data_IF_170978979435
#
_entry.id   IF_170978979435
#
_cell.length_a   1.000
_cell.length_b   1.000
_cell.length_c   1.000
_cell.angle_alpha   90.00
_cell.angle_beta   90.00
_cell.angle_gamma   90.00
#
_symmetry.space_group_name_H-M   'P 1'
#
loop_
_entity.id
_entity.type
_entity.pdbx_description
1 polymer ?
#
# COMPACT_ATOMS: atom_id res chain seq x y z
N UNK A 1 23.32 -20.52 -47.15
CA UNK A 1 23.63 -21.66 -47.07
C UNK A 1 22.71 -22.06 -46.01
N UNK A 2 21.50 -23.42 -46.19
CA UNK A 2 20.94 -24.45 -46.40
C UNK A 2 21.08 -24.81 -44.78
N UNK A 3 19.94 -24.26 -44.10
CA UNK A 3 19.12 -25.52 -43.89
C UNK A 3 18.91 -26.71 -43.54
N UNK A 4 18.22 -27.44 -43.01
CA UNK A 4 17.48 -28.76 -42.47
C UNK A 4 15.61 -28.36 -41.89
N UNK A 5 15.01 -29.40 -41.91
CA UNK A 5 13.44 -29.77 -41.88
C UNK A 5 12.52 -30.55 -43.13
N UNK A 6 11.83 -30.80 -42.64
CA UNK A 6 11.31 -31.86 -42.01
C UNK A 6 10.74 -33.26 -42.13
N UNK A 7 10.26 -33.86 -40.89
CA UNK A 7 9.09 -35.34 -41.11
C UNK A 7 9.12 -36.21 -39.80
N UNK A 8 8.06 -36.95 -39.93
CA UNK A 8 6.39 -36.41 -40.90
C UNK A 8 5.46 -37.76 -40.21
N UNK A 9 4.58 -37.91 -39.75
CA UNK A 9 3.08 -38.15 -39.89
C UNK A 9 2.72 -39.31 -40.22
N UNK A 10 2.56 -40.54 -39.23
CA UNK A 10 1.00 -41.02 -40.05
C UNK A 10 0.16 -42.06 -38.75
N UNK A 11 -0.85 -42.39 -39.13
CA UNK A 11 -2.34 -42.03 -38.65
C UNK A 11 -3.01 -43.51 -38.31
N UNK A 12 -4.09 -43.66 -37.27
CA UNK A 12 -5.36 -43.77 -37.21
C UNK A 12 -5.59 -45.55 -36.51
N UNK A 13 -5.99 -46.06 -35.77
CA UNK A 13 -6.76 -46.94 -35.96
C UNK A 13 -7.86 -46.76 -34.40
N UNK A 14 -9.20 -46.16 -34.12
CA UNK A 14 -10.61 -47.40 -34.07
C UNK A 14 -10.92 -47.97 -32.89
N UNK A 15 -11.99 -47.88 -32.56
CA UNK A 15 -12.62 -48.32 -31.37
C UNK A 15 -12.73 -48.33 -30.05
N UNK A 16 -13.55 -48.24 -29.25
CA UNK A 16 -15.33 -48.69 -29.16
C UNK A 16 -15.97 -47.67 -28.09
N UNK A 17 -17.74 -47.46 -28.72
CA UNK A 17 -18.26 -47.12 -27.58
C UNK A 17 -18.69 -48.19 -26.86
N UNK A 18 -19.18 -47.73 -25.67
CA UNK A 18 -20.50 -48.34 -24.39
C UNK A 18 -20.73 -47.22 -23.81
N UNK A 19 -22.08 -46.80 -23.80
CA UNK A 19 -22.41 -46.16 -22.58
C UNK A 19 -23.64 -47.11 -21.62
N UNK A 20 -23.32 -46.32 -20.63
CA UNK A 20 -24.60 -47.19 -19.54
C UNK A 20 -24.99 -45.96 -18.47
N UNK A 21 -26.35 -46.01 -17.76
CA UNK A 21 -27.06 -44.65 -17.61
C UNK A 21 -27.73 -45.61 -16.85
N UNK A 22 -27.72 -44.59 -15.62
CA UNK A 22 -28.77 -44.63 -14.01
C UNK A 22 -28.75 -45.87 -13.18
N UNK A 23 -29.20 -46.02 -11.80
CA UNK A 23 -30.33 -45.30 -11.29
C UNK A 23 -30.31 -45.06 -9.75
N UNK A 24 -31.01 -44.07 -8.80
CA UNK A 24 -30.46 -43.74 -7.62
C UNK A 24 -32.32 -44.93 -7.53
N UNK A 25 -32.36 -45.22 -5.99
CA UNK A 25 -33.20 -45.19 -5.34
C UNK A 25 -33.00 -44.95 -3.52
N UNK A 26 -34.41 -43.96 -3.26
CA UNK A 26 -34.24 -43.61 -1.37
C UNK A 26 -35.29 -45.23 -0.83
N UNK A 27 -35.19 -45.22 0.24
CA UNK A 27 -35.14 -44.75 1.45
C UNK A 27 -35.70 -45.52 2.49
N UNK A 28 -35.71 -44.73 4.10
CA UNK A 28 -36.51 -45.91 5.11
C UNK A 28 -35.47 -46.87 6.25
N UNK A 29 -35.51 -46.91 7.27
CA UNK A 29 -36.63 -46.32 7.89
C UNK A 29 -36.03 -46.69 9.72
N UNK A 30 -35.95 -45.28 11.11
CA UNK A 30 -36.26 -45.87 12.51
C UNK A 30 -35.42 -46.24 12.81
N UNK A 31 -34.72 -46.05 14.37
CA UNK A 31 -34.26 -46.83 15.53
C UNK A 31 -34.67 -45.82 16.51
N UNK A 32 -35.19 -45.54 17.44
CA UNK A 32 -35.55 -44.80 18.73
C UNK A 32 -34.62 -45.27 19.96
N UNK A 33 -33.66 -44.83 20.37
CA UNK A 33 -32.96 -45.44 21.52
C UNK A 33 -32.68 -44.14 22.60
N UNK A 34 -33.42 -44.20 23.51
CA UNK A 34 -33.07 -43.04 24.43
C UNK A 34 -31.96 -42.75 25.36
N UNK A 35 -31.34 -41.30 26.07
CA UNK A 35 -30.18 -41.41 26.88
C UNK A 35 -30.58 -40.04 27.19
N UNK A 36 -30.75 -39.93 28.06
CA UNK A 36 -30.34 -38.72 28.92
C UNK A 36 -29.16 -38.53 29.79
N UNK A 37 -28.33 -37.55 28.97
CA UNK A 37 -27.20 -37.09 28.97
C UNK A 37 -27.06 -35.75 30.00
N UNK A 38 -26.81 -35.89 31.18
CA UNK A 38 -27.02 -34.51 31.51
C UNK A 38 -25.69 -33.59 31.37
N UNK A 39 -25.28 -32.71 30.12
CA UNK A 39 -24.37 -32.11 29.83
C UNK A 39 -24.31 -30.57 30.46
N UNK A 40 -23.16 -30.75 31.42
CA UNK A 40 -22.69 -29.63 32.06
C UNK A 40 -22.34 -28.44 31.01
N UNK A 41 -22.98 -27.39 30.79
CA UNK A 41 -22.50 -26.58 30.40
C UNK A 41 -21.58 -25.78 31.02
N UNK A 42 -20.36 -26.28 30.40
CA UNK A 42 -18.87 -25.91 30.22
C UNK A 42 -19.12 -24.34 29.61
N UNK A 43 -18.74 -23.31 30.20
CA UNK A 43 -18.96 -21.80 29.26
C UNK A 43 -17.48 -22.00 28.54
N UNK A 44 -17.67 -23.11 27.60
CA UNK A 44 -16.43 -22.75 26.25
C UNK A 44 -17.44 -21.41 25.53
N UNK A 45 -16.04 -20.38 25.94
CA UNK A 45 -16.33 -18.90 25.54
C UNK A 45 -16.33 -19.36 23.80
N UNK A 46 -17.69 -18.87 23.78
CA UNK A 46 -17.56 -19.43 22.13
C UNK A 46 -17.57 -18.15 21.33
N UNK A 47 -16.36 -17.76 20.20
CA UNK A 47 -15.78 -17.08 19.68
C UNK A 47 -16.36 -15.72 19.89
N UNK A 48 -15.59 -14.55 19.79
CA UNK A 48 -15.93 -13.72 19.61
C UNK A 48 -15.91 -13.80 17.89
N UNK A 49 -16.85 -14.05 17.21
CA UNK A 49 -16.97 -13.67 16.00
C UNK A 49 -16.27 -11.86 15.88
N UNK A 50 -14.94 -11.41 15.36
CA UNK A 50 -14.76 -10.55 15.44
C UNK A 50 -14.89 -9.71 14.19
N UNK A 51 -16.50 -9.45 14.74
CA UNK A 51 -17.47 -8.24 13.28
C UNK A 51 -16.07 -7.18 13.09
N UNK A 52 -15.25 -7.73 11.82
CA UNK A 52 -14.52 -6.73 11.50
C UNK A 52 -14.29 -5.04 11.96
N UNK A 53 -13.45 -4.48 12.56
CA UNK A 53 -13.31 -3.35 12.76
C UNK A 53 -13.31 -2.45 11.62
N UNK A 54 -14.11 -2.31 11.10
CA UNK A 54 -14.25 -1.67 9.26
C UNK A 54 -13.45 -0.86 9.28
N UNK A 55 -12.34 -0.53 7.97
CA UNK A 55 -11.70 0.50 7.95
C UNK A 55 -11.70 1.84 7.94
N UNK A 56 -10.81 2.16 8.74
CA UNK A 56 -10.34 3.41 8.76
C UNK A 56 -11.19 4.86 7.46
N UNK A 57 -11.96 5.64 7.40
CA UNK A 57 -12.09 6.35 6.85
C UNK A 57 -11.31 8.02 6.56
N UNK A 58 -10.00 7.83 6.10
CA UNK A 58 -8.97 8.82 6.76
C UNK A 58 -9.22 10.61 5.80
N UNK A 59 -9.76 10.81 6.48
CA UNK A 59 -9.76 12.50 6.22
C UNK A 59 -8.49 13.59 6.76
N UNK A 60 -8.43 14.50 6.19
CA UNK A 60 -7.15 15.54 7.07
C UNK A 60 -7.90 16.78 7.59
N UNK A 61 -7.94 16.90 8.95
CA UNK A 61 -8.32 17.48 9.82
C UNK A 61 -7.69 18.03 11.09
N UNK A 62 -7.29 19.38 11.43
CA UNK A 62 -6.64 20.19 12.26
C UNK A 62 -4.99 19.78 12.02
N UNK A 63 -4.71 19.38 10.77
CA UNK A 63 -3.18 18.55 10.53
C UNK A 63 -3.12 17.70 11.19
N UNK A 64 -3.48 16.75 10.95
CA UNK A 64 -3.40 15.53 11.11
C UNK A 64 -4.51 14.68 10.13
N UNK A 65 -4.32 13.30 9.95
CA UNK A 65 -5.21 12.53 9.57
C UNK A 65 -5.99 11.81 10.36
N UNK A 66 -7.33 11.74 10.69
CA UNK A 66 -8.42 11.49 11.04
C UNK A 66 -9.20 10.44 10.66
N UNK A 67 -9.78 9.40 11.76
CA UNK A 67 -11.02 8.38 11.15
C UNK A 67 -12.04 9.60 10.99
N UNK A 68 -12.95 9.84 10.55
CA UNK A 68 -13.97 10.49 10.01
C UNK A 68 -15.45 9.68 10.64
N UNK A 69 -15.24 8.95 10.61
CA UNK A 69 -16.17 7.70 11.41
C UNK A 69 -16.46 8.07 12.97
N UNK A 70 -15.06 8.03 13.58
CA UNK A 70 -14.74 8.43 14.97
C UNK A 70 -14.08 9.29 15.48
N UNK A 71 -13.99 10.55 14.87
CA UNK A 71 -13.38 11.44 15.10
C UNK A 71 -11.69 11.92 15.82
N UNK A 72 -11.52 10.22 15.92
CA UNK A 72 -9.77 9.79 16.29
C UNK A 72 -8.65 9.91 15.59
N UNK A 73 -7.91 10.31 15.91
CA UNK A 73 -6.51 10.45 15.10
C UNK A 73 -6.23 9.03 14.25
N UNK A 74 -5.95 8.78 13.08
CA UNK A 74 -5.68 7.69 12.46
C UNK A 74 -3.77 7.97 12.29
N UNK A 75 -3.36 7.43 12.62
CA UNK A 75 -1.82 7.27 12.06
C UNK A 75 -1.47 6.21 11.17
N UNK A 76 -0.91 5.78 10.19
CA UNK A 76 -1.06 4.73 9.32
C UNK A 76 0.18 4.13 9.42
N UNK A 77 -0.05 2.63 9.74
CA UNK A 77 1.09 2.20 10.35
C UNK A 77 0.88 0.37 9.38
N UNK A 78 1.21 0.11 8.73
CA UNK A 78 1.82 -0.69 7.47
C UNK A 78 2.59 -1.14 6.27
N UNK A 79 2.35 -1.71 5.45
CA UNK A 79 3.23 -2.21 4.62
C UNK A 79 3.28 -1.97 3.14
N UNK A 80 3.99 -1.99 2.29
CA UNK A 80 3.83 -1.73 0.91
C UNK A 80 3.70 -3.29 -0.08
N UNK A 81 2.66 -3.53 -0.32
CA UNK A 81 2.50 -4.78 -0.90
C UNK A 81 2.85 -4.85 -2.73
N UNK A 82 3.87 -5.47 -3.04
CA UNK A 82 4.38 -5.27 -3.87
C UNK A 82 4.31 -6.47 -5.04
N UNK A 83 3.52 -6.17 -6.44
CA UNK A 83 3.02 -7.36 -7.32
C UNK A 83 2.56 -6.29 -8.58
N UNK A 84 1.79 -5.27 -8.14
CA UNK A 84 0.69 -4.76 -8.89
C UNK A 84 1.58 -3.88 -10.14
N UNK A 85 2.64 -3.81 -9.65
CA UNK A 85 3.54 -2.50 -10.34
C UNK A 85 4.66 -3.42 -11.40
N UNK A 86 4.44 -4.57 -11.09
CA UNK A 86 5.36 -5.75 -12.29
C UNK A 86 5.03 -6.81 -12.75
N UNK A 87 3.88 -7.12 -11.95
CA UNK A 87 3.92 -8.40 -12.62
C UNK A 87 2.73 -8.84 -13.70
N UNK A 88 1.73 -7.63 -14.37
CA UNK A 88 1.04 -7.50 -15.26
C UNK A 88 2.27 -7.11 -16.35
N UNK A 89 3.15 -6.64 -15.78
CA UNK A 89 3.95 -5.75 -17.28
C UNK A 89 5.05 -7.20 -17.42
N UNK A 90 5.58 -7.86 -16.83
CA UNK A 90 6.52 -9.11 -16.80
C UNK A 90 5.10 -10.29 -17.44
N UNK A 91 4.34 -10.48 -17.48
CA UNK A 91 3.49 -11.17 -18.25
C UNK A 91 3.45 -12.37 -17.86
N UNK A 92 3.21 -12.97 -16.65
CA UNK A 92 3.15 -14.21 -15.71
C UNK A 92 2.22 -14.15 -14.87
N UNK A 93 1.60 -13.01 -14.31
CA UNK A 93 0.10 -12.69 -14.13
C UNK A 93 -0.21 -11.22 -13.78
N UNK A 94 -1.25 -11.30 -13.40
CA UNK A 94 -2.05 -9.20 -12.98
C UNK A 94 -1.03 -9.51 -11.74
N UNK A 95 -0.93 -10.51 -10.83
CA UNK A 95 -0.34 -10.09 -9.59
C UNK A 95 0.23 -11.57 -9.10
N UNK A 96 0.84 -11.68 -7.67
CA UNK A 96 1.33 -12.41 -6.75
C UNK A 96 0.13 -13.59 -6.45
N UNK A 97 -1.08 -12.52 -6.43
CA UNK A 97 -2.22 -13.53 -6.22
C UNK A 97 -2.78 -14.83 -6.73
N UNK A 98 -2.08 -14.15 -7.81
CA UNK A 98 -2.79 -15.21 -9.00
C UNK A 98 -1.57 -16.63 -8.98
N UNK A 99 -0.41 -16.76 -8.22
CA UNK A 99 0.71 -18.11 -7.80
C UNK A 99 0.33 -18.17 -6.52
N UNK A 100 -0.84 -17.73 -5.80
CA UNK A 100 -0.65 -18.48 -4.32
C UNK A 100 -1.94 -19.43 -3.85
N UNK A 101 -1.62 -20.65 -3.69
CA UNK A 101 -2.26 -21.52 -3.51
C UNK A 101 -3.37 -21.98 -2.66
N UNK A 102 -4.50 -22.70 -2.93
CA UNK A 102 -5.46 -22.48 -2.23
C UNK A 102 -7.16 -21.38 -2.32
N UNK A 103 -7.65 -21.62 -1.86
CA UNK A 103 -8.94 -20.85 -1.74
C UNK A 103 -8.91 -19.23 -1.19
N UNK A 104 -9.16 -18.45 -1.89
CA UNK A 104 -9.00 -16.96 -1.36
C UNK A 104 -7.76 -16.88 -1.20
N UNK A 105 -6.63 -16.48 -2.05
CA UNK A 105 -5.76 -15.96 -1.73
C UNK A 105 -5.56 -14.66 -0.77
N UNK A 106 -6.27 -13.61 -1.55
CA UNK A 106 -6.68 -12.10 -0.96
C UNK A 106 -7.37 -11.91 0.23
N UNK A 107 -8.03 -12.35 0.70
CA UNK A 107 -8.53 -12.70 1.72
C UNK A 107 -7.44 -13.03 2.99
N UNK A 108 -6.78 -14.51 2.95
CA UNK A 108 -5.47 -14.52 3.35
C UNK A 108 -4.47 -13.68 3.59
N UNK A 109 -4.04 -13.17 2.25
CA UNK A 109 -3.09 -11.41 2.38
C UNK A 109 -3.50 -10.37 3.32
N UNK A 110 -4.62 -10.39 3.45
CA UNK A 110 -5.43 -9.58 3.88
C UNK A 110 -5.50 -9.46 5.39
N UNK A 111 -6.12 -10.60 5.73
CA UNK A 111 -6.02 -11.02 7.08
C UNK A 111 -4.56 -11.29 7.89
N UNK A 112 -3.41 -12.01 7.02
CA UNK A 112 -1.94 -11.77 7.41
C UNK A 112 -1.66 -10.19 7.68
N UNK A 113 -1.73 -9.52 7.11
CA UNK A 113 -1.24 -8.24 7.42
C UNK A 113 -2.10 -7.47 8.49
N UNK A 114 -3.35 -8.12 8.35
CA UNK A 114 -4.02 -7.78 9.69
C UNK A 114 -3.43 -8.06 10.93
N UNK A 115 -3.41 -8.98 11.07
CA UNK A 115 -2.73 -10.30 12.38
C UNK A 115 -1.45 -9.70 12.88
N UNK A 116 -0.54 -8.75 11.79
CA UNK A 116 0.35 -8.21 12.42
C UNK A 116 0.62 -6.81 13.03
N UNK A 117 -0.87 -6.48 12.99
CA UNK A 117 -0.86 -4.82 13.76
C UNK A 117 -1.42 -4.12 12.28
N UNK A 118 -1.09 -4.29 10.84
CA UNK A 118 -1.07 -3.24 9.84
C UNK A 118 -2.22 -2.59 10.31
N UNK A 119 -2.88 -1.37 9.76
CA UNK A 119 -3.60 -0.24 9.75
C UNK A 119 -4.04 0.38 8.25
N UNK A 120 -2.92 -0.07 7.41
CA UNK A 120 -2.93 0.45 6.26
C UNK A 120 -1.99 -0.50 5.16
N UNK A 121 -2.33 -0.47 3.61
CA UNK A 121 -1.06 -1.09 3.18
C UNK A 121 -1.33 -0.18 1.27
N UNK A 122 -0.11 -0.09 1.41
CA UNK A 122 0.14 0.61 -0.63
C UNK A 122 0.00 -0.43 -1.39
N UNK A 123 -0.59 -0.24 -2.46
CA UNK A 123 -0.41 -0.92 -3.50
C UNK A 123 -0.01 -0.28 -4.30
N UNK A 124 1.64 -0.43 -4.98
CA UNK A 124 1.59 0.37 -5.82
C UNK A 124 1.36 -0.12 -7.44
N UNK A 125 1.03 1.03 -8.33
CA UNK A 125 0.17 0.57 -9.67
C UNK A 125 1.11 0.74 -10.35
N UNK A 126 0.87 0.10 -11.86
CA UNK A 126 1.87 -0.09 -13.02
C UNK A 126 0.56 0.58 -14.06
N UNK A 127 1.04 1.93 -14.35
CA UNK A 127 0.34 3.03 -15.57
C UNK A 127 -0.21 2.35 -16.68
N UNK A 128 0.69 1.77 -17.09
CA UNK A 128 0.58 0.95 -18.45
C UNK A 128 -1.11 -0.45 -18.39
N UNK A 129 -0.43 -0.86 -17.42
CA UNK A 129 -1.02 -2.13 -17.06
C UNK A 129 -3.28 -1.93 -16.85
N UNK A 130 -2.74 -0.58 -16.49
CA UNK A 130 -4.15 0.37 -15.83
C UNK A 130 -4.88 1.02 -16.75
N UNK A 131 -3.58 1.12 -18.24
CA UNK A 131 -4.74 2.11 -19.66
C UNK A 131 -4.49 0.93 -20.89
N UNK A 132 -4.25 0.23 -20.75
CA UNK A 132 -3.91 -0.55 -21.70
C UNK A 132 -2.60 -0.15 -22.66
N UNK A 133 -1.63 0.45 -22.49
CA UNK A 133 -0.90 0.94 -23.14
C UNK A 133 0.51 0.48 -23.59
N UNK A 134 1.51 0.67 -24.04
CA UNK A 134 2.59 -0.02 -24.37
C UNK A 134 2.64 -1.55 -24.66
N UNK A 135 1.45 -2.18 -25.24
CA UNK A 135 1.23 -3.39 -25.00
C UNK A 135 1.34 -4.15 -23.32
N UNK A 136 0.86 -3.76 -22.57
CA UNK A 136 0.16 -3.86 -21.03
C UNK A 136 -1.35 -3.89 -20.61
N UNK A 137 -1.74 -4.88 -20.05
CA UNK A 137 -1.38 -5.99 -19.40
C UNK A 137 -0.48 -7.15 -20.63
N UNK A 138 0.38 -7.44 -20.47
CA UNK A 138 1.39 -8.74 -20.86
C UNK A 138 0.41 -9.86 -20.40
N UNK A 139 -0.22 -10.83 -22.25
CA UNK A 139 -0.38 -12.31 -22.48
C UNK A 139 0.69 -12.81 -21.88
N UNK A 140 -0.05 -14.32 -22.15
CA UNK A 140 0.91 -15.03 -22.55
C UNK A 140 0.90 -15.96 -23.35
N UNK A 141 1.13 -17.32 -23.94
CA UNK A 141 0.14 -17.79 -24.36
C UNK A 141 -0.89 -19.37 -24.16
N UNK A 142 -1.34 -18.86 -22.46
CA UNK A 142 -2.18 -19.66 -22.00
C UNK A 142 -3.41 -18.61 -21.50
N UNK A 143 -2.85 -17.41 -21.03
CA UNK A 143 -3.80 -16.88 -20.75
C UNK A 143 -3.89 -15.71 -21.50
N UNK A 144 -4.79 -14.65 -21.50
CA UNK A 144 -5.37 -13.73 -22.33
C UNK A 144 -5.39 -12.54 -20.94
N UNK A 145 -4.78 -11.36 -21.11
CA UNK A 145 -5.11 -10.63 -19.73
C UNK A 145 -5.07 -9.41 -20.31
N UNK A 146 -6.40 -8.70 -19.56
CA UNK A 146 -6.88 -7.24 -20.40
C UNK A 146 -6.71 -5.88 -19.50
N UNK A 147 -6.95 -5.32 -19.08
CA UNK A 147 -7.11 -3.72 -18.55
C UNK A 147 -8.41 -4.12 -17.89
N UNK A 148 -9.57 -4.76 -18.36
CA UNK A 148 -10.68 -5.29 -17.17
C UNK A 148 -10.29 -5.91 -16.28
N UNK A 149 -9.18 -6.87 -16.79
CA UNK A 149 -8.93 -7.92 -15.40
C UNK A 149 -8.23 -7.33 -14.49
N UNK A 150 -7.02 -6.37 -14.59
CA UNK A 150 -6.32 -5.84 -14.03
C UNK A 150 -6.30 -4.51 -13.46
N UNK A 151 -7.81 -3.88 -14.04
CA UNK A 151 -8.27 -3.17 -12.44
C UNK A 151 -9.54 -4.00 -11.91
N UNK A 152 -9.99 -5.44 -12.06
CA UNK A 152 -10.94 -5.90 -11.44
C UNK A 152 -9.81 -6.16 -10.20
N UNK A 153 -8.95 -6.85 -10.15
CA UNK A 153 -7.63 -7.80 -9.79
C UNK A 153 -7.73 -6.69 -8.72
N UNK A 154 -7.16 -4.99 -8.88
CA UNK A 154 -6.93 -4.25 -8.08
C UNK A 154 -8.16 -3.82 -7.08
N UNK A 155 -9.45 -3.65 -7.77
CA UNK A 155 -10.35 -3.33 -7.17
C UNK A 155 -11.03 -4.64 -6.20
N UNK A 156 -10.76 -5.44 -6.70
CA UNK A 156 -11.04 -7.08 -5.57
C UNK A 156 -10.15 -6.76 -3.90
N UNK A 157 -9.03 -6.87 -5.13
CA UNK A 157 -8.15 -6.87 -3.45
C UNK A 157 -8.23 -5.40 -2.52
N UNK A 158 -8.24 -4.29 -3.02
CA UNK A 158 -8.63 -3.11 -2.55
C UNK A 158 -10.31 -3.57 -1.53
N UNK A 159 -10.97 -3.90 -1.66
CA UNK A 159 -12.27 -4.23 -1.27
C UNK A 159 -12.06 -5.45 -0.33
N UNK A 160 -10.95 -6.30 -0.39
CA UNK A 160 -10.39 -7.06 0.50
C UNK A 160 -9.95 -6.48 1.88
N UNK A 161 -9.05 -5.45 1.19
CA UNK A 161 -8.01 -5.17 2.34
C UNK A 161 -9.04 -4.05 3.05
N UNK A 162 -10.09 -3.42 2.49
CA UNK A 162 -10.92 -2.69 3.74
C UNK A 162 -12.09 -3.13 4.59
N UNK A 163 -12.47 -4.43 3.73
CA UNK A 163 -12.97 -5.79 4.31
C UNK A 163 -12.40 -5.87 5.64
N UNK A 164 -11.03 -6.09 5.37
CA UNK A 164 -10.25 -6.45 6.56
C UNK A 164 -10.07 -5.47 7.86
N UNK A 165 -10.14 -4.48 7.57
CA UNK A 165 -10.15 -2.96 8.24
C UNK A 165 -9.07 -2.58 7.70
N UNK A 166 -8.32 -2.63 6.75
CA UNK A 166 -7.11 -2.02 6.11
C UNK A 166 -7.54 -0.94 5.19
N UNK A 167 -7.22 0.41 5.70
CA UNK A 167 -6.84 1.40 4.91
C UNK A 167 -5.81 1.07 3.70
N UNK A 168 -6.77 1.89 2.30
CA UNK A 168 -5.52 1.66 0.93
C UNK A 168 -4.76 2.51 0.27
N UNK A 169 -3.66 2.48 0.36
CA UNK A 169 -3.24 3.85 -0.62
C UNK A 169 -2.89 3.12 -2.21
N UNK A 170 -3.17 3.79 -2.89
CA UNK A 170 -3.07 3.47 -4.50
C UNK A 170 -2.17 4.47 -5.02
N UNK A 171 -1.02 3.74 -5.80
CA UNK A 171 0.48 4.40 -5.87
C UNK A 171 0.69 5.07 -7.44
N UNK A 172 0.72 5.47 -7.89
CA UNK A 172 1.31 5.82 -9.28
C UNK A 172 2.89 5.28 -9.43
N UNK A 173 3.20 4.13 -9.24
CA UNK A 173 4.53 3.70 -9.23
C UNK A 173 5.65 3.68 -10.38
N UNK A 174 4.72 2.80 -11.17
CA UNK A 174 5.72 2.49 -12.37
C UNK A 174 4.83 2.55 -13.81
N UNK A 175 5.40 1.96 -15.00
CA UNK A 175 4.62 1.83 -16.44
C UNK A 175 5.73 0.73 -17.01
N UNK A 176 5.41 -0.33 -18.01
CA UNK A 176 5.88 -0.79 -18.58
C UNK A 176 7.57 -0.28 -19.50
N UNK A 177 8.01 -0.87 -19.29
CA UNK A 177 9.58 -0.29 -20.10
C UNK A 177 9.46 -0.69 -21.44
N UNK A 178 10.15 0.57 -22.13
CA UNK A 178 10.32 0.91 -23.32
C UNK A 178 10.90 -0.36 -24.57
N UNK A 179 10.14 -1.31 -24.77
CA UNK A 179 11.14 -2.09 -25.89
C UNK A 179 11.78 -3.54 -25.08
N UNK A 180 11.15 -4.08 -23.93
CA UNK A 180 11.58 -4.83 -23.29
C UNK A 180 9.92 -5.33 -21.72
N UNK A 181 10.54 -6.66 -21.61
CA UNK A 181 9.38 -7.55 -20.84
C UNK A 181 9.40 -6.86 -19.18
N UNK A 182 9.76 -5.93 -18.91
CA UNK A 182 9.98 -5.38 -17.55
C UNK A 182 9.37 -4.50 -17.02
N UNK A 183 9.49 -3.69 -15.83
CA UNK A 183 8.92 -1.87 -15.85
C UNK A 183 9.59 -0.95 -15.49
N UNK A 184 9.41 0.25 -14.82
CA UNK A 184 9.89 1.57 -14.44
C UNK A 184 9.57 2.20 -14.06
N UNK A 185 10.34 3.19 -12.97
CA UNK A 185 9.64 4.33 -12.79
C UNK A 185 10.11 5.83 -13.89
N UNK A 186 9.31 6.50 -13.99
CA UNK A 186 9.42 8.18 -14.88
C UNK A 186 10.11 8.63 -13.89
N UNK A 187 11.02 9.37 -14.25
CA UNK A 187 11.53 10.70 -13.69
C UNK A 187 10.42 11.60 -13.11
N UNK A 188 9.43 12.23 -13.35
CA UNK A 188 8.24 12.54 -13.23
C UNK A 188 6.67 12.32 -14.04
N UNK A 189 5.88 12.74 -13.33
CA UNK A 189 4.31 11.93 -14.17
C UNK A 189 4.57 12.53 -15.97
N UNK A 190 3.85 11.44 -16.63
CA UNK A 190 4.03 12.37 -18.00
C UNK A 190 2.34 12.90 -18.40
N UNK A 191 1.75 12.80 -19.45
CA UNK A 191 0.69 12.84 -19.61
C UNK A 191 -0.47 12.31 -19.65
N UNK A 192 -0.05 10.64 -19.84
CA UNK A 192 -1.20 9.83 -18.95
C UNK A 192 -1.14 9.57 -17.93
N UNK A 193 -0.49 9.88 -17.26
CA UNK A 193 -0.80 9.95 -15.48
C UNK A 193 -1.96 10.41 -15.27
N UNK A 194 -2.14 11.82 -16.00
CA UNK A 194 -3.35 12.25 -16.15
C UNK A 194 -4.81 11.35 -16.34
N UNK A 195 -4.35 10.61 -17.29
CA UNK A 195 -5.53 9.63 -17.83
C UNK A 195 -5.83 8.47 -16.88
N UNK A 196 -4.75 8.27 -16.57
CA UNK A 196 -4.75 7.38 -15.31
C UNK A 196 -5.29 7.61 -14.08
N UNK A 197 -5.30 8.78 -13.22
CA UNK A 197 -5.22 9.46 -12.07
C UNK A 197 -7.07 9.75 -12.50
N UNK A 198 -7.47 10.23 -13.51
CA UNK A 198 -8.50 10.43 -13.92
C UNK A 198 -9.44 9.02 -13.65
N UNK A 199 -8.87 8.03 -14.32
CA UNK A 199 -9.53 6.68 -14.21
C UNK A 199 -9.49 5.83 -12.76
N UNK A 200 -8.66 5.97 -12.48
CA UNK A 200 -8.43 5.45 -11.26
C UNK A 200 -9.16 6.16 -10.19
N UNK A 201 -9.17 7.64 -9.72
CA UNK A 201 -10.28 8.62 -9.16
C UNK A 201 -11.69 7.90 -9.16
N UNK A 202 -12.40 8.33 -10.79
CA UNK A 202 -13.39 8.03 -11.04
C UNK A 202 -13.99 6.46 -10.30
N UNK A 203 -12.82 5.23 -10.58
CA UNK A 203 -12.85 3.65 -10.04
C UNK A 203 -13.37 3.81 -8.47
N UNK A 204 -12.53 4.39 -7.78
CA UNK A 204 -12.23 4.93 -6.11
C UNK A 204 -12.54 5.87 -5.45
N UNK A 205 -13.73 6.53 -6.08
CA UNK A 205 -14.24 8.06 -5.53
C UNK A 205 -15.44 8.26 -4.30
N UNK A 206 -15.73 6.79 -4.53
CA UNK A 206 -16.88 6.47 -3.42
C UNK A 206 -16.20 5.22 -2.71
N UNK A 207 -14.72 4.83 -2.40
CA UNK A 207 -14.45 4.08 -1.44
C UNK A 207 -13.61 5.17 -0.76
N UNK A 208 -14.26 4.97 0.15
CA UNK A 208 -13.57 6.64 1.79
C UNK A 208 -12.46 5.81 2.39
N UNK A 209 -11.95 4.67 2.11
CA UNK A 209 -11.00 3.59 3.14
C UNK A 209 -9.82 3.59 1.58
N UNK A 210 -10.10 4.03 0.81
CA UNK A 210 -9.01 4.83 -0.40
C UNK A 210 -8.48 5.92 -0.08
N UNK A 211 -6.78 6.06 0.05
CA UNK A 211 -6.26 7.46 -0.15
C UNK A 211 -5.67 7.34 -1.56
N UNK A 212 -4.86 8.05 -2.24
CA UNK A 212 -4.42 7.91 -3.66
C UNK A 212 -3.06 8.69 -3.13
N UNK A 213 -2.15 8.29 -3.78
CA UNK A 213 -0.22 8.98 -4.13
C UNK A 213 -0.25 8.70 -5.18
N UNK A 214 -0.03 10.72 -5.23
CA UNK A 214 0.04 11.12 -6.72
C UNK A 214 1.16 10.39 -7.72
N UNK A 215 2.26 10.07 -7.01
CA UNK A 215 3.16 9.44 -7.87
C UNK A 215 4.20 9.20 -6.94
N UNK A 216 4.88 8.23 -6.84
CA UNK A 216 6.10 7.28 -6.03
C UNK A 216 6.98 8.11 -6.01
N UNK A 217 7.71 8.55 -6.91
CA UNK A 217 9.55 9.29 -6.69
C UNK A 217 9.81 10.41 -7.61
N UNK A 218 10.09 11.73 -7.14
CA UNK A 218 9.70 12.63 -8.28
C UNK A 218 11.45 12.58 -7.84
N UNK A 219 12.12 12.50 -9.30
CA UNK A 219 13.26 11.69 -9.13
C UNK A 219 14.07 12.36 -10.44
N UNK A 220 15.72 12.74 -10.26
CA UNK A 220 16.49 12.91 -10.74
C UNK A 220 17.26 12.30 -11.75
N UNK A 221 17.57 12.23 -12.94
CA UNK A 221 17.91 11.24 -13.82
C UNK A 221 19.72 11.37 -14.08
N UNK A 222 20.86 10.48 -14.27
CA UNK A 222 21.90 10.67 -15.07
C UNK A 222 22.20 9.91 -16.20
N UNK A 223 23.49 10.13 -16.86
CA UNK A 223 24.03 9.06 -18.02
C UNK A 223 24.24 8.25 -17.64
N UNK A 224 25.23 7.66 -18.22
CA UNK A 224 26.09 6.14 -17.90
C UNK A 224 27.30 7.13 -17.87
N UNK A 225 27.81 8.00 -17.74
CA UNK A 225 29.31 8.92 -17.62
C UNK A 225 28.38 9.14 -15.80
N UNK A 226 27.62 9.52 -15.34
CA UNK A 226 27.10 9.61 -14.08
C UNK A 226 26.97 11.42 -13.95
N UNK A 227 26.72 11.59 -15.46
CA UNK A 227 26.31 13.30 -15.53
C UNK A 227 25.21 13.43 -15.27
N UNK A 228 24.17 14.04 -14.22
CA UNK A 228 22.92 14.59 -14.20
C UNK A 228 22.53 15.39 -15.76
N UNK A 229 21.56 14.40 -16.10
CA UNK A 229 21.00 15.00 -17.68
C UNK A 229 19.34 15.64 -17.30
N UNK A 230 18.53 15.54 -15.71
CA UNK A 230 17.88 15.84 -15.46
C UNK A 230 17.60 16.34 -14.08
N UNK A 231 17.24 16.80 -13.16
CA UNK A 231 17.37 17.37 -12.11
C UNK A 231 16.16 18.46 -12.00
N UNK A 232 14.68 17.71 -11.30
CA UNK A 232 13.65 18.37 -11.50
C UNK A 232 13.65 19.82 -10.12
N UNK A 233 13.47 20.72 -10.73
CA UNK A 233 13.07 21.83 -9.48
C UNK A 233 11.55 21.91 -8.59
N UNK A 234 11.85 22.57 -7.77
CA UNK A 234 10.39 22.43 -7.00
C UNK A 234 9.21 23.27 -7.59
N UNK A 235 9.52 24.15 -8.90
CA UNK A 235 8.41 24.84 -9.65
C UNK A 235 7.75 23.62 -10.49
N UNK A 236 9.12 23.00 -10.77
CA UNK A 236 8.81 22.06 -11.91
C UNK A 236 7.77 20.55 -11.03
N UNK A 237 7.97 20.37 -10.17
CA UNK A 237 7.37 19.96 -9.33
C UNK A 237 6.03 19.87 -9.13
N UNK A 238 6.11 21.66 -8.62
CA UNK A 238 4.86 21.94 -8.52
C UNK A 238 3.56 21.95 -9.77
N UNK A 239 4.33 22.80 -10.93
CA UNK A 239 4.08 23.32 -12.01
C UNK A 239 3.71 22.37 -13.68
N UNK A 240 4.79 21.37 -13.19
CA UNK A 240 4.98 20.74 -14.51
C UNK A 240 5.84 21.46 -15.43
N UNK A 241 6.00 21.24 -16.87
CA UNK A 241 6.61 21.92 -18.00
C UNK A 241 7.73 21.99 -18.02
N UNK A 242 8.82 21.31 -17.03
CA UNK A 242 9.99 20.88 -17.64
C UNK A 242 10.16 19.79 -18.42
N UNK A 243 11.12 19.06 -19.18
CA UNK A 243 11.64 18.09 -20.05
C UNK A 243 12.47 17.57 -19.07
N UNK A 244 11.49 16.45 -19.18
CA UNK A 244 11.89 14.63 -17.94
C UNK A 244 12.20 13.92 -19.45
N UNK A 245 13.24 13.39 -19.04
CA UNK A 245 13.63 12.06 -19.95
C UNK A 245 12.81 11.16 -20.44
N UNK A 246 12.31 10.44 -21.14
CA UNK A 246 11.46 9.29 -21.77
C UNK A 246 12.08 7.96 -21.19
N UNK A 247 13.16 7.72 -21.04
CA UNK A 247 13.64 6.07 -20.03
C UNK A 247 13.22 6.37 -18.96
N UNK A 248 12.72 5.19 -18.26
CA UNK A 248 12.66 5.03 -16.78
C UNK A 248 13.86 4.89 -16.20
N UNK A 249 13.71 4.51 -14.76
CA UNK A 249 14.64 4.97 -13.61
C UNK A 249 15.53 4.41 -13.64
N UNK A 250 15.30 2.33 -14.91
CA UNK A 250 16.40 1.72 -14.40
C UNK A 250 16.87 1.29 -15.92
N UNK A 251 16.42 2.11 -17.12
CA UNK A 251 17.35 2.78 -18.67
C UNK A 251 18.05 3.39 -18.75
N UNK A 252 19.04 3.77 -19.36
CA UNK A 252 20.00 4.19 -19.74
C UNK A 252 19.74 5.31 -20.27
N UNK A 253 19.88 6.68 -19.77
CA UNK A 253 19.08 8.18 -20.62
C UNK A 253 20.53 8.73 -21.08
N UNK A 254 20.36 9.19 -22.12
CA UNK A 254 21.27 10.94 -23.03
C UNK A 254 20.90 11.79 -22.70
N UNK A 255 19.63 11.48 -22.39
CA UNK A 255 18.59 13.17 -22.08
C UNK A 255 18.14 13.68 -23.38
N UNK A 256 18.39 13.15 -24.68
CA UNK A 256 18.27 13.39 -25.71
C UNK A 256 16.73 13.15 -26.24
N UNK A 257 15.82 12.56 -25.83
CA UNK A 257 14.22 12.52 -25.71
C UNK A 257 13.37 12.56 -24.62
N UNK A 258 12.77 13.58 -24.61
CA UNK A 258 12.12 14.16 -23.42
C UNK A 258 10.45 13.83 -23.86
N UNK A 259 9.73 14.51 -22.28
CA UNK A 259 8.49 14.91 -22.36
C UNK A 259 8.18 15.78 -21.52
N UNK A 260 6.62 16.84 -21.24
CA UNK A 260 6.94 17.58 -20.93
C UNK A 260 6.31 17.41 -19.67
N UNK A 261 6.56 17.53 -18.24
CA UNK A 261 6.28 16.58 -17.21
C UNK A 261 5.12 17.18 -16.66
N UNK A 262 4.10 16.69 -16.02
CA UNK A 262 2.82 16.73 -15.51
C UNK A 262 3.04 16.97 -13.84
N UNK A 263 3.00 18.49 -13.27
CA UNK A 263 3.37 18.56 -11.67
C UNK A 263 2.01 18.81 -11.17
N UNK A 264 2.49 18.32 -9.87
CA UNK A 264 1.24 17.81 -8.63
C UNK A 264 0.25 18.82 -8.86
N UNK A 265 0.77 19.99 -8.97
CA UNK A 265 -1.25 20.28 -9.12
C UNK A 265 -2.18 20.70 -10.12
N UNK A 266 -1.89 20.00 -11.29
CA UNK A 266 -2.24 19.20 -12.29
C UNK A 266 -2.66 17.88 -12.09
N UNK A 267 -1.86 17.05 -11.28
CA UNK A 267 -2.37 15.72 -10.94
C UNK A 267 -3.41 15.68 -9.21
N UNK A 268 -3.46 16.54 -8.70
CA UNK A 268 -4.30 16.60 -7.80
C UNK A 268 -5.36 17.12 -7.89
N UNK A 269 -5.40 18.24 -9.41
CA UNK A 269 -6.92 18.92 -9.67
C UNK A 269 -7.41 17.78 -10.03
N UNK A 270 -6.63 16.77 -11.48
CA UNK A 270 -7.19 15.57 -12.23
C UNK A 270 -8.04 14.60 -11.20
N UNK A 271 -7.23 14.08 -9.95
CA UNK A 271 -8.40 13.55 -9.27
C UNK A 271 -9.59 14.23 -8.57
N UNK A 272 -9.23 15.63 -7.99
CA UNK A 272 -10.82 16.47 -7.76
C UNK A 272 -11.65 16.30 -8.85
N UNK A 273 -11.46 16.84 -10.28
CA UNK A 273 -12.12 16.53 -11.50
C UNK A 273 -13.27 15.52 -11.71
N UNK A 274 -12.14 14.33 -11.06
CA UNK A 274 -12.82 13.33 -11.22
C UNK A 274 -14.01 12.61 -9.92
N UNK A 275 -14.28 13.45 -9.06
CA UNK A 275 -15.22 13.43 -7.94
C UNK A 275 -14.46 13.08 -6.94
N UNK A 276 -13.23 12.81 -6.64
CA UNK A 276 -12.46 12.01 -5.27
C UNK A 276 -12.16 13.18 -3.94
N UNK A 277 -12.81 12.46 -3.00
CA UNK A 277 -12.38 13.73 -1.79
C UNK A 277 -11.62 12.73 -0.74
N UNK A 278 -10.91 11.93 -1.25
CA UNK A 278 -9.99 10.98 0.00
C UNK A 278 -9.02 11.58 -0.02
N UNK A 279 -8.01 11.72 0.81
CA UNK A 279 -6.49 11.94 1.17
C UNK A 279 -5.20 11.69 -0.44
N UNK A 280 -5.14 12.52 -0.63
CA UNK A 280 -3.95 12.51 -1.62
C UNK A 280 -2.60 12.85 -1.27
N UNK A 281 -1.69 11.90 -1.30
CA UNK A 281 0.02 12.25 -0.84
C UNK A 281 0.91 12.61 -1.79
N UNK A 282 1.42 13.57 -1.36
CA UNK A 282 2.24 14.09 -2.82
C UNK A 282 3.88 13.92 -2.12
N UNK A 283 4.66 12.94 -2.82
CA UNK A 283 5.76 13.21 -2.45
C UNK A 283 6.92 14.59 -2.47
N UNK A 284 7.89 14.40 -2.03
CA UNK A 284 8.73 15.42 -2.49
C UNK A 284 9.76 15.74 -3.18
N UNK A 285 10.85 16.12 -3.33
CA UNK A 285 11.65 16.11 -4.51
C UNK A 285 13.12 14.95 -3.77
N UNK A 286 14.34 14.55 -4.57
CA UNK A 286 15.07 13.36 -4.27
C UNK A 286 14.43 12.18 -4.14
N UNK A 287 13.79 11.77 -4.92
CA UNK A 287 12.94 10.06 -4.91
C UNK A 287 12.03 10.18 -3.44
N UNK A 288 11.40 11.46 -3.52
CA UNK A 288 10.62 11.49 -2.18
C UNK A 288 11.17 11.69 -0.70
N UNK A 289 12.20 12.51 -0.70
CA UNK A 289 13.59 12.21 0.55
C UNK A 289 13.63 13.69 0.69
N UNK A 290 13.08 14.74 -0.51
CA UNK A 290 13.45 16.20 0.00
C UNK A 290 11.49 16.81 0.32
N UNK A 291 11.80 17.22 1.64
CA UNK A 291 10.62 18.05 1.41
C UNK A 291 10.47 19.28 2.01
N UNK A 292 11.89 20.41 2.19
CA UNK A 292 11.92 21.58 2.02
C UNK A 292 11.17 22.23 1.80
N UNK A 293 10.45 22.64 0.68
CA UNK A 293 9.71 23.61 -0.17
C UNK A 293 7.87 23.30 -0.08
N UNK A 294 8.26 21.69 0.46
CA UNK A 294 6.70 21.25 0.46
C UNK A 294 5.68 21.89 1.02
N UNK A 295 5.60 22.67 1.52
CA UNK A 295 4.50 23.62 2.56
C UNK A 295 4.46 25.00 1.70
N UNK A 296 5.48 25.36 1.24
CA UNK A 296 5.25 26.62 0.35
C UNK A 296 4.34 26.33 -0.95
N UNK A 297 4.92 25.01 -2.00
CA UNK A 297 4.67 24.89 -3.48
C UNK A 297 3.80 24.25 -3.46
N UNK A 298 3.07 23.35 -2.09
CA UNK A 298 1.81 22.36 -2.73
C UNK A 298 0.77 22.94 -3.26
N UNK A 299 0.23 22.37 -3.60
CA UNK A 299 -1.07 22.97 -4.50
C UNK A 299 -2.20 22.79 -3.82
N UNK A 300 -3.71 24.02 -3.72
CA UNK A 300 -4.64 24.24 -2.59
C UNK A 300 -5.52 23.15 -2.64
N UNK A 301 -5.66 22.63 -1.68
CA UNK A 301 -5.81 21.57 -1.39
C UNK A 301 -6.25 21.20 0.13
N UNK A 302 -7.62 20.92 0.84
CA UNK A 302 -7.59 20.20 2.02
C UNK A 302 -7.28 19.30 2.81
N UNK A 303 -6.90 18.33 1.75
CA UNK A 303 -6.84 17.21 2.17
C UNK A 303 -5.49 16.33 1.72
N UNK A 304 -4.54 17.32 1.30
CA UNK A 304 -3.15 16.81 1.01
C UNK A 304 -1.97 16.57 2.65
N UNK A 305 -1.34 15.63 1.91
CA UNK A 305 -0.42 14.79 3.01
C UNK A 305 0.58 14.56 2.21
N UNK A 306 2.38 15.35 2.97
CA UNK A 306 2.95 14.81 2.55
C UNK A 306 3.54 13.20 2.79
N UNK A 307 4.29 12.65 1.41
CA UNK A 307 4.93 11.58 1.40
C UNK A 307 6.43 11.47 1.66
N UNK A 308 6.52 10.57 2.20
CA UNK A 308 8.28 10.66 2.51
C UNK A 308 8.81 9.74 2.43
N UNK A 309 9.80 9.27 1.55
CA UNK A 309 10.80 8.02 1.04
C UNK A 309 12.13 7.96 2.79
N UNK A 310 12.22 6.85 3.10
CA UNK A 310 13.46 6.55 4.07
C UNK A 310 14.35 5.66 2.90
N UNK A 311 15.05 5.68 2.52
CA UNK A 311 15.85 4.37 1.83
C UNK A 311 17.49 4.50 2.69
N UNK A 312 18.06 5.16 3.88
CA UNK A 312 19.39 5.34 4.43
C UNK A 312 20.65 5.85 3.45
N UNK A 313 20.03 6.16 2.18
CA UNK A 313 20.64 6.92 1.02
C UNK A 313 20.18 8.25 0.80
N UNK A 314 19.40 8.58 1.01
CA UNK A 314 18.75 10.25 0.49
C UNK A 314 19.09 11.02 1.06
N UNK A 315 18.56 12.16 0.51
CA UNK A 315 19.53 13.49 1.46
C UNK A 315 18.75 13.82 2.50
N UNK A 316 17.30 13.15 3.01
CA UNK A 316 16.76 13.31 4.43
C UNK A 316 17.46 11.98 5.06
N UNK A 317 18.35 11.30 5.00
CA UNK A 317 18.30 9.93 5.55
C UNK A 317 19.03 9.82 7.37
N UNK A 318 18.92 11.31 7.86
CA UNK A 318 19.47 11.33 9.19
C UNK A 318 18.52 11.83 10.48
N UNK A 319 18.36 11.64 11.74
CA UNK A 319 17.44 12.38 12.27
C UNK A 319 18.22 13.91 12.79
N UNK A 320 19.04 14.29 12.24
CA UNK A 320 19.02 16.11 12.20
C UNK A 320 18.30 16.49 10.62
N UNK A 321 18.09 15.96 9.88
CA UNK A 321 17.18 16.31 8.60
C UNK A 321 15.92 16.02 9.20
N UNK A 322 15.73 14.78 9.88
CA UNK A 322 14.57 14.62 10.56
C UNK A 322 13.73 15.93 11.33
N UNK A 323 14.62 16.13 12.65
CA UNK A 323 14.24 17.02 13.02
C UNK A 323 14.08 18.44 12.44
N UNK A 324 15.21 18.78 11.22
CA UNK A 324 14.98 20.21 10.58
C UNK A 324 14.05 20.41 9.53
N UNK A 325 13.51 19.40 9.18
CA UNK A 325 12.73 19.67 8.14
C UNK A 325 11.20 18.66 8.00
N UNK A 326 11.64 17.29 8.94
CA UNK A 326 10.22 16.83 8.68
C UNK A 326 9.36 16.60 9.82
N UNK A 327 10.12 17.13 11.05
CA UNK A 327 9.05 17.35 11.98
C UNK A 327 8.58 18.77 11.73
N UNK A 328 9.19 19.89 11.98
CA UNK A 328 8.59 20.65 11.21
C UNK A 328 7.68 21.08 10.68
N UNK A 329 7.17 20.14 9.24
CA UNK A 329 6.68 20.17 8.53
C UNK A 329 5.06 18.95 8.89
N UNK A 330 5.68 18.52 10.26
CA UNK A 330 4.35 17.47 10.56
C UNK A 330 3.69 17.91 11.54
N UNK A 331 3.91 19.40 12.35
CA UNK A 331 2.93 20.25 13.04
C UNK A 331 1.91 20.96 11.98
N UNK A 332 2.38 21.02 10.91
CA UNK A 332 1.58 21.77 9.76
C UNK A 332 0.39 20.90 8.84
N UNK A 333 0.85 19.79 8.87
CA UNK A 333 0.45 18.79 7.71
C UNK A 333 0.72 17.33 8.30
N UNK A 334 -0.03 16.58 7.61
CA UNK A 334 -0.16 15.28 7.67
C UNK A 334 1.09 14.70 7.34
N UNK A 335 1.96 13.58 7.87
CA UNK A 335 3.42 13.14 6.86
C UNK A 335 3.12 11.75 7.13
N UNK A 336 3.47 11.09 6.62
CA UNK A 336 3.60 9.42 5.71
C UNK A 336 4.35 9.14 5.02
N UNK A 337 5.56 8.35 5.71
CA UNK A 337 6.52 7.29 5.33
C UNK A 337 5.85 6.35 4.52
N UNK A 338 5.96 6.31 2.97
CA UNK A 338 5.18 5.74 2.11
C UNK A 338 6.42 4.73 1.64
N UNK A 339 7.49 4.57 1.58
CA UNK A 339 8.26 3.93 1.65
C UNK A 339 9.85 4.11 2.58
N UNK A 340 9.69 3.48 3.51
CA UNK A 340 10.56 3.17 4.29
C UNK A 340 11.27 2.03 4.50
N UNK A 341 12.50 1.60 3.96
CA UNK A 341 13.45 0.50 3.35
C UNK A 341 14.46 0.74 4.74
N UNK A 342 14.96 -0.36 5.10
CA UNK A 342 16.21 -0.42 5.83
C UNK A 342 17.84 -0.37 5.33
N UNK A 343 18.38 -0.06 5.72
CA UNK A 343 20.23 0.02 5.12
C UNK A 343 20.72 -1.38 5.76
N UNK A 344 20.36 -2.31 6.33
CA UNK A 344 20.47 -3.31 7.17
C UNK A 344 19.56 -4.36 6.36
N UNK A 345 19.34 -5.61 5.75
CA UNK A 345 18.36 -6.40 5.72
C UNK A 345 18.36 -7.00 6.46
N UNK A 346 18.38 -6.75 7.86
CA UNK A 346 17.73 -7.37 9.38
C UNK A 346 17.52 -6.39 10.00
N UNK A 347 16.99 -5.15 9.12
CA UNK A 347 15.92 -3.92 10.03
C UNK A 347 16.52 -3.56 11.72
N UNK A 348 17.99 -3.75 11.54
CA UNK A 348 18.20 -3.28 12.90
C UNK A 348 18.75 -1.71 13.39
N UNK A 349 18.48 -0.76 12.03
CA UNK A 349 18.36 0.19 11.91
C UNK A 349 17.24 1.01 12.14
N UNK A 350 16.35 0.60 11.95
CA UNK A 350 14.60 0.53 12.04
C UNK A 350 14.12 1.24 12.94
N UNK A 351 14.73 0.62 14.45
CA UNK A 351 14.44 1.36 15.45
C UNK A 351 14.32 2.94 16.13
N UNK A 352 15.23 3.33 15.88
CA UNK A 352 15.84 5.21 15.99
C UNK A 352 14.34 5.66 14.93
N UNK A 353 14.13 5.47 14.40
CA UNK A 353 13.42 5.92 12.90
C UNK A 353 11.89 5.39 13.04
N UNK A 354 11.72 4.42 13.59
CA UNK A 354 10.19 4.29 13.77
C UNK A 354 9.72 4.66 15.09
N UNK A 355 10.66 4.97 16.14
CA UNK A 355 10.76 6.02 17.73
C UNK A 355 10.61 6.99 17.41
N UNK A 356 11.08 7.82 16.34
CA UNK A 356 10.92 9.03 15.43
C UNK A 356 9.88 9.42 15.08
N UNK A 357 9.32 8.73 14.42
CA UNK A 357 7.81 8.99 13.37
C UNK A 357 6.96 8.70 14.52
N UNK A 358 6.95 7.93 15.14
CA UNK A 358 5.81 7.54 16.59
C UNK A 358 5.99 8.93 17.51
N UNK A 359 7.02 9.73 17.40
CA UNK A 359 6.81 11.34 18.49
C UNK A 359 6.48 11.87 17.91
N UNK A 360 6.84 12.32 16.56
CA UNK A 360 6.30 13.41 15.51
C UNK A 360 4.94 12.87 15.03
N UNK A 361 3.60 11.73 15.35
CA UNK A 361 2.91 11.04 14.71
C UNK A 361 2.96 10.98 13.20
N UNK A 362 4.17 10.58 12.67
CA UNK A 362 4.43 10.47 11.37
C UNK A 362 3.48 8.99 10.87
N UNK A 363 2.86 8.73 9.80
CA UNK A 363 2.49 7.40 9.65
C UNK A 363 3.88 6.54 8.90
N UNK A 364 3.88 5.24 9.04
CA UNK A 364 4.60 4.61 8.20
C UNK A 364 4.30 3.51 7.56
N UNK A 365 4.71 3.01 6.18
CA UNK A 365 4.94 2.16 5.45
C UNK A 365 5.87 1.26 5.23
N UNK A 366 6.01 -0.33 5.50
CA UNK A 366 7.25 -0.77 5.64
C UNK A 366 7.53 -1.62 3.83
N UNK A 367 8.29 -0.94 3.45
CA UNK A 367 8.78 -2.09 2.18
C UNK A 367 9.56 -3.16 2.08
N UNK A 368 9.11 -4.70 2.35
CA UNK A 368 7.91 -4.49 1.34
C UNK A 368 7.20 -6.11 1.74
N UNK A 369 6.00 -5.48 2.08
CA UNK A 369 5.23 -7.31 2.08
C UNK A 369 5.31 -8.12 0.62
N UNK A 370 6.33 -8.96 0.42
CA UNK A 370 6.51 -9.50 -0.63
C UNK A 370 7.50 -10.93 -0.46
N UNK A 371 7.29 -12.03 -0.92
CA UNK A 371 7.92 -13.42 -0.47
C UNK A 371 8.53 -13.46 -1.61
N UNK A 372 9.62 -12.88 -1.39
CA UNK A 372 11.01 -13.35 -2.69
C UNK A 372 12.09 -13.66 -1.80
N UNK A 373 12.65 -15.46 -1.91
CA UNK A 373 13.82 -15.90 -0.91
C UNK A 373 14.62 -15.07 -1.36
N UNK A 374 15.15 -14.39 -2.25
CA UNK A 374 16.12 -13.50 -2.63
C UNK A 374 16.07 -11.94 -2.64
N UNK A 375 15.46 -11.48 -1.93
CA UNK A 375 15.20 -10.39 -1.81
C UNK A 375 15.33 -9.65 -0.02
N UNK A 376 16.56 -9.27 -0.20
CA UNK A 376 16.70 -8.55 1.72
C UNK A 376 15.43 -7.95 2.08
N UNK A 377 14.80 -7.31 1.38
CA UNK A 377 13.78 -6.17 2.08
C UNK A 377 12.34 -7.10 1.64
N UNK A 378 11.96 -8.40 1.77
CA UNK A 378 10.77 -9.27 1.65
C UNK A 378 10.73 -9.81 3.11
N UNK A 379 9.55 -9.09 3.64
CA UNK A 379 8.77 -8.76 5.05
C UNK A 379 8.65 -10.24 5.15
N UNK A 380 7.99 -11.42 4.65
CA UNK A 380 7.69 -13.10 4.25
C UNK A 380 8.77 -13.46 3.72
N UNK A 381 8.81 -15.02 4.22
CA UNK A 381 9.59 -16.18 2.93
C UNK A 381 8.14 -17.52 3.05
N UNK A 382 8.27 -17.68 1.98
CA UNK A 382 7.81 -18.85 1.10
C UNK A 382 5.99 -18.98 1.71
N UNK A 383 5.57 -19.65 1.06
CA UNK A 383 3.81 -19.59 1.05
C UNK A 383 3.11 -19.64 2.43
N UNK A 384 3.96 -19.78 3.82
CA UNK A 384 3.17 -19.81 5.26
C UNK A 384 3.07 -18.17 5.17
N UNK A 385 3.83 -17.14 4.60
CA UNK A 385 4.27 -15.87 5.17
C UNK A 385 4.93 -16.08 6.47
N UNK A 386 6.03 -16.87 6.79
CA UNK A 386 6.71 -16.53 8.16
C UNK A 386 7.65 -15.25 7.57
N UNK A 387 7.79 -14.99 8.74
CA UNK A 387 8.54 -14.03 8.86
C UNK A 387 9.76 -13.99 8.56
N UNK A 388 10.86 -12.87 7.83
CA UNK A 388 11.73 -12.77 7.51
C UNK A 388 12.58 -12.23 9.09
N UNK A 389 13.85 -12.20 9.59
CA UNK A 389 14.68 -11.19 10.48
C UNK A 389 14.13 -10.04 10.47
N UNK A 390 13.55 -9.01 9.38
CA UNK A 390 13.06 -7.75 9.08
C UNK A 390 11.76 -7.58 9.15
N UNK A 391 11.14 -8.81 8.61
CA UNK A 391 9.55 -9.20 8.91
C UNK A 391 9.50 -9.32 11.17
N UNK A 392 10.51 -10.01 11.70
CA UNK A 392 10.00 -10.19 13.02
C UNK A 392 10.22 -8.47 13.72
N UNK A 393 10.81 -7.71 13.02
CA UNK A 393 11.34 -6.44 13.84
C UNK A 393 9.47 -5.63 13.72
N UNK A 394 9.32 -5.83 12.24
CA UNK A 394 8.08 -5.34 11.34
C UNK A 394 7.04 -5.41 12.53
N UNK A 395 6.88 -6.81 12.65
CA UNK A 395 5.90 -7.27 13.70
C UNK A 395 5.86 -6.98 14.65
N UNK A 396 7.23 -7.04 15.92
CA UNK A 396 7.39 -6.25 16.69
C UNK A 396 7.05 -4.61 16.94
N UNK A 397 7.16 -4.06 15.91
CA UNK A 397 6.73 -2.58 15.85
C UNK A 397 5.19 -2.53 15.91
N UNK A 398 4.63 -3.24 15.34
CA UNK A 398 2.42 -3.11 14.88
C UNK A 398 2.68 -3.50 16.19
N UNK A 399 2.93 -4.63 16.78
CA UNK A 399 1.74 -5.15 18.02
C UNK A 399 2.41 -4.15 19.23
N UNK A 400 3.99 -4.00 19.45
CA UNK A 400 3.65 -2.85 20.42
C UNK A 400 3.10 -1.51 20.68
N UNK A 401 2.73 -0.91 19.59
CA UNK A 401 1.99 0.34 19.14
C UNK A 401 0.37 -0.24 19.62
N UNK A 402 -0.26 -1.57 19.33
CA UNK A 402 -1.62 -1.98 19.31
C UNK A 402 -1.71 -2.02 21.39
N UNK A 403 -0.53 -2.48 21.75
CA UNK A 403 -0.64 -3.12 23.33
C UNK A 403 -0.93 -1.45 24.17
N UNK A 404 -0.19 -0.33 23.40
CA UNK A 404 -0.22 1.20 24.30
C UNK A 404 -1.57 1.33 24.04
N UNK A 405 -2.09 1.37 22.58
CA UNK A 405 -3.30 2.38 22.72
C UNK A 405 -4.55 0.88 23.36
N UNK A 406 -4.34 0.14 23.90
CA UNK A 406 -5.22 -0.67 25.03
C UNK A 406 -5.00 0.12 26.66
N UNK A 407 -3.92 0.47 26.64
CA UNK A 407 -3.60 1.52 28.02
C UNK A 407 -3.77 2.61 27.95
N UNK A 408 -5.00 2.95 27.46
CA UNK A 408 -5.36 4.26 28.18
C UNK A 408 -4.91 4.89 29.68
N UNK A 409 -4.43 6.33 29.93
CA UNK A 409 -3.89 6.58 31.26
C UNK A 409 -4.77 7.44 31.85
N UNK A 410 -5.93 6.41 32.39
CA UNK A 410 -7.17 7.00 33.08
C UNK A 410 -6.38 6.59 34.47
N UNK A 411 -5.36 7.43 34.88
CA UNK A 411 -5.11 7.10 36.49
C UNK A 411 -5.88 7.30 37.16
N UNK A 412 -6.07 6.83 38.51
CA UNK A 412 -6.56 6.46 40.08
C UNK A 412 -6.43 7.73 39.91
N UNK A 413 -7.17 8.65 39.70
CA UNK A 413 -8.05 9.92 40.93
C UNK A 413 -9.20 9.32 42.10
N UNK A 414 -8.01 8.60 42.98
CA UNK A 414 -9.21 8.47 43.96
C UNK A 414 -9.10 9.73 44.56
N UNK A 415 -10.45 10.27 44.81
CA UNK A 415 -10.69 10.85 45.75
C UNK A 415 -10.89 10.84 47.16
N UNK A 416 -10.17 11.39 47.66
CA UNK A 416 -9.60 11.27 49.05
C UNK A 416 -10.61 12.27 49.85
N UNK A 417 -11.59 12.07 50.71
CA UNK A 417 -12.71 12.57 51.83
C UNK A 417 -11.94 13.80 52.19
N UNK A 418 -11.89 15.39 51.91
CA UNK A 418 -11.59 16.20 52.63
C UNK A 418 -12.32 15.94 54.45
N UNK A 419 -11.57 15.61 55.26
CA UNK A 419 -12.18 15.97 56.79
C UNK A 419 -12.45 17.67 57.12
N UNK A 420 -13.14 17.26 57.77
CA UNK A 420 -13.79 18.84 58.11
C UNK A 420 -13.22 19.14 59.48
N UNK A 421 -12.81 20.64 59.23
CA UNK A 421 -12.05 21.61 60.55
C UNK A 421 -13.46 22.38 61.03
N UNK A 422 -14.14 22.32 61.90
CA UNK A 422 -14.99 23.41 62.17
C UNK A 422 -14.27 24.57 63.31
N UNK A 423 -13.96 25.59 63.07
CA UNK A 423 -13.84 26.66 63.96
C UNK A 423 -15.09 27.67 64.26
N UNK A 424 -15.12 28.06 64.91
CA UNK A 424 -16.29 28.94 65.29
C UNK A 424 -16.20 30.14 65.20
N UNK A 425 -17.32 30.76 64.99
CA UNK A 425 -17.91 32.49 65.62
C UNK A 425 -16.60 33.45 65.98
N UNK A 426 -16.51 34.46 65.67
CA UNK A 426 -16.95 36.04 66.29
C UNK A 426 -17.19 36.86 65.95
N UNK A 427 -17.83 37.95 66.21
CA UNK A 427 -18.77 38.80 66.01
C UNK A 427 -18.43 40.47 65.81
N UNK A 428 -19.00 40.85 65.55
CA UNK A 428 -19.22 42.83 65.32
C UNK A 428 -18.53 43.51 64.06
N UNK A 429 -18.89 44.37 63.71
CA UNK A 429 -20.15 45.08 63.62
C UNK A 429 -20.87 45.29 62.06
#
# INVERSE_FOLDING_TARGET
MTLASPGHVPTRATGARRAWRWLLPAVLLLGLGGGAAALTLADTGAGRDAVGVPAPRPVVAQQRLVDSRTGREFVPRGVTWSSFEYACAQGWGLSTLDLLPGADPAAREAEAMASWGATTVRLPLNQDCWLGTRGAPVSDAQDERTVRDYRSAVGGFVDTLNRAGLVVVLDLHSRKRMGADEYGSLAMPDSESLVFWSSVATAFRDHPSVIFEAFDSPGSRTDTAGRRVFDPSWLCWRDGGCEAPVEDGETPTNGGLTFPAQGMDRIVRTIRDAGARQPILLPGLDDGTDLTHWRELAPDDDQLVAAFHVDGAGSCADVRCWDAVVAPLADLVPVVTTDLRPGDPRGRDLAPYLTWARRHHVGVLLWAWAAHDNDPLSLIRGSGRTPTPYGEQVQSFFTSSTQRAGRSPLGNRQLLPRRGSGVGASSRR
#
